data_IF_974891182781
#
_entry.id   IF_974891182781
#
_cell.length_a   1.000
_cell.length_b   1.000
_cell.length_c   1.000
_cell.angle_alpha   90.00
_cell.angle_beta   90.00
_cell.angle_gamma   90.00
#
_symmetry.space_group_name_H-M   'P 1'
#
loop_
_entity.id
_entity.type
_entity.pdbx_description
1 polymer ?
#
# COMPACT_ATOMS: atom_id res chain seq x y z
N UNK A 1 -1.59 1.58 -16.63
CA UNK A 1 -2.49 1.52 -15.33
C UNK A 1 -1.01 1.25 -14.33
N UNK A 2 -1.24 1.64 -13.03
CA UNK A 2 -0.04 1.43 -12.17
C UNK A 2 -0.76 1.37 -10.52
N UNK A 3 -0.16 0.35 -9.81
CA UNK A 3 -0.62 0.16 -8.54
C UNK A 3 -0.08 0.84 -7.70
N UNK A 4 -0.01 1.57 -6.60
CA UNK A 4 0.86 2.15 -5.67
C UNK A 4 0.40 1.41 -4.39
N UNK A 5 1.86 0.56 -3.95
CA UNK A 5 1.18 -0.15 -2.52
C UNK A 5 2.00 0.80 -0.96
N UNK A 6 0.98 0.94 -0.40
CA UNK A 6 1.33 1.39 0.67
C UNK A 6 1.06 1.00 2.26
N UNK A 7 2.16 0.89 2.99
CA UNK A 7 1.84 0.90 4.26
C UNK A 7 1.73 1.56 5.28
N UNK A 8 0.74 1.80 6.15
CA UNK A 8 0.83 2.83 6.81
C UNK A 8 0.35 2.55 8.32
N UNK A 9 1.82 3.00 8.88
CA UNK A 9 1.88 2.58 10.45
C UNK A 9 1.41 3.46 11.21
N UNK A 10 1.12 3.02 12.94
CA UNK A 10 0.66 3.59 13.67
C UNK A 10 0.99 4.85 13.93
N UNK A 11 0.53 6.05 13.91
CA UNK A 11 1.29 7.44 14.63
C UNK A 11 1.12 7.48 15.48
N UNK A 12 0.06 6.76 16.93
CA UNK A 12 0.62 7.26 18.18
C UNK A 12 1.56 6.12 18.68
N UNK A 13 2.23 5.15 18.11
CA UNK A 13 2.92 4.44 18.18
C UNK A 13 4.63 4.54 18.08
N UNK A 14 4.18 5.65 17.18
CA UNK A 14 5.63 5.92 16.27
C UNK A 14 6.03 5.07 14.90
N UNK A 15 4.91 4.65 14.45
CA UNK A 15 5.59 3.78 13.13
C UNK A 15 5.82 4.48 11.95
N UNK A 16 6.33 3.92 11.52
CA UNK A 16 6.93 4.85 9.68
C UNK A 16 5.52 4.13 8.97
N UNK A 17 5.01 4.93 7.96
CA UNK A 17 4.71 4.42 6.77
C UNK A 17 5.25 4.82 5.80
N UNK A 18 5.18 3.64 4.91
CA UNK A 18 6.18 3.15 3.12
C UNK A 18 5.56 3.11 2.17
N UNK A 19 6.00 3.62 1.16
CA UNK A 19 5.47 3.25 -0.23
C UNK A 19 6.31 1.99 -0.28
N UNK A 20 5.66 0.57 -0.36
CA UNK A 20 6.08 -0.49 -0.52
C UNK A 20 6.47 -0.89 -1.90
N UNK A 21 5.88 -0.29 -3.09
CA UNK A 21 6.27 -0.17 -4.29
C UNK A 21 5.28 0.43 -5.49
N UNK A 22 5.65 0.67 -6.47
CA UNK A 22 4.69 1.18 -7.74
C UNK A 22 4.92 -0.19 -8.59
N UNK A 23 3.49 -0.65 -8.97
CA UNK A 23 3.35 -1.61 -10.28
C UNK A 23 2.63 -1.57 -11.06
N UNK A 24 3.29 -2.40 -12.21
CA UNK A 24 2.29 -2.35 -13.20
C UNK A 24 1.25 -3.34 -13.68
N UNK A 25 1.51 -4.60 -12.65
CA UNK A 25 0.49 -5.03 -11.94
C UNK A 25 0.03 -4.98 -11.01
N UNK A 26 -1.40 -5.50 -10.74
CA UNK A 26 -2.21 -5.37 -9.47
C UNK A 26 -1.68 -7.38 -8.84
N UNK A 27 -1.46 -8.15 -9.70
CA UNK A 27 -1.06 -9.37 -8.87
C UNK A 27 0.04 -9.03 -8.31
N UNK A 28 1.10 -8.72 -9.18
CA UNK A 28 2.51 -8.53 -8.51
C UNK A 28 2.62 -7.57 -7.04
N UNK A 29 1.51 -6.39 -7.10
CA UNK A 29 1.12 -5.60 -6.30
C UNK A 29 0.85 -6.23 -4.56
N UNK A 30 -0.55 -6.99 -5.24
CA UNK A 30 -0.82 -8.61 -3.81
C UNK A 30 0.25 -8.69 -3.71
N UNK A 31 1.42 -9.57 -4.32
CA UNK A 31 2.18 -10.62 -3.85
C UNK A 31 2.93 -9.90 -3.58
N UNK A 32 3.44 -8.56 -3.42
CA UNK A 32 4.56 -7.67 -2.82
C UNK A 32 3.62 -7.25 -1.61
N UNK A 33 2.75 -6.76 -1.11
CA UNK A 33 1.77 -6.77 0.10
C UNK A 33 2.70 -8.22 1.22
N UNK A 34 2.01 -8.85 0.84
CA UNK A 34 2.29 -9.96 1.33
C UNK A 34 3.18 -10.89 1.83
N UNK A 35 4.31 -10.69 0.93
CA UNK A 35 5.79 -10.61 0.95
C UNK A 35 6.23 -9.84 2.20
N UNK A 36 5.81 -8.68 1.80
CA UNK A 36 5.88 -7.83 2.97
C UNK A 36 5.90 -7.69 4.59
N UNK A 37 4.54 -8.14 4.50
CA UNK A 37 3.67 -8.59 5.73
C UNK A 37 4.74 -9.95 6.27
N UNK A 38 4.74 -10.78 5.66
CA UNK A 38 5.41 -11.65 5.90
C UNK A 38 6.50 -11.79 6.78
N UNK A 39 7.06 -10.86 5.60
CA UNK A 39 9.06 -10.61 6.09
C UNK A 39 9.23 -9.95 7.50
N UNK A 40 8.04 -8.90 7.55
CA UNK A 40 8.13 -8.24 8.55
C UNK A 40 7.11 -8.20 10.03
N UNK A 41 6.65 -9.84 9.72
CA UNK A 41 6.20 -9.96 10.81
C UNK A 41 4.66 -9.44 11.11
N UNK A 42 3.87 -8.43 9.99
CA UNK A 42 3.14 -7.63 10.44
C UNK A 42 1.39 -8.71 10.30
N UNK A 43 1.24 -9.28 11.17
CA UNK A 43 -0.03 -9.86 11.79
C UNK A 43 -1.28 -9.09 11.49
N UNK A 44 -2.06 -9.78 11.91
CA UNK A 44 -3.10 -9.10 12.14
C UNK A 44 -3.32 -8.31 13.67
N UNK A 45 -2.56 -8.71 14.51
CA UNK A 45 -2.54 -7.39 15.12
C UNK A 45 -0.77 -6.38 15.54
N UNK A 46 -0.85 -6.59 14.22
CA UNK A 46 0.08 -5.25 14.22
C UNK A 46 -1.01 -3.83 13.66
N UNK A 47 -0.41 -2.24 14.35
CA UNK A 47 -1.36 -1.09 13.89
C UNK A 47 -1.01 -0.96 12.45
N UNK A 48 -0.60 -1.65 11.58
CA UNK A 48 -0.44 -1.63 10.47
C UNK A 48 -1.26 -1.41 9.03
N UNK A 49 -2.04 -0.75 8.41
CA UNK A 49 -3.16 -0.67 7.11
C UNK A 49 -2.23 -0.59 6.29
N UNK A 50 -2.46 -1.71 5.43
CA UNK A 50 -2.21 -1.95 3.96
C UNK A 50 -2.90 -1.44 3.09
N UNK A 51 -2.73 -0.22 2.03
CA UNK A 51 -3.76 -0.11 0.72
C UNK A 51 -3.24 -0.17 -0.48
N UNK A 52 -3.67 -0.48 -1.67
CA UNK A 52 -3.10 -0.43 -2.69
C UNK A 52 -4.20 0.34 -3.33
N UNK A 53 -3.59 1.46 -4.53
CA UNK A 53 -4.16 2.41 -5.20
C UNK A 53 -4.01 1.91 -6.85
N UNK A 54 -5.05 2.08 -7.64
CA UNK A 54 -4.78 2.15 -8.95
C UNK A 54 -4.47 3.64 -9.38
N UNK A 55 -3.73 3.54 -10.03
CA UNK A 55 -3.56 5.10 -10.57
C UNK A 55 -3.11 4.59 -12.45
N UNK A 56 -3.41 6.23 -13.08
CA UNK A 56 -3.53 6.14 -14.21
C UNK A 56 -2.05 6.80 -15.25
N UNK A 57 -1.68 8.00 -14.59
CA UNK A 57 -0.65 8.69 -14.90
C UNK A 57 0.34 8.65 -13.96
N UNK A 58 1.76 8.76 -14.50
CA UNK A 58 3.18 9.12 -13.38
C UNK A 58 2.78 10.77 -13.38
N UNK A 59 3.37 11.28 -12.28
CA UNK A 59 3.79 12.93 -12.14
C UNK A 59 2.42 13.49 -12.37
N UNK A 60 1.46 12.90 -11.70
CA UNK A 60 0.18 13.58 -11.58
C UNK A 60 0.00 13.71 -9.64
N UNK A 61 -1.02 14.95 -9.36
CA UNK A 61 -1.54 14.57 -8.05
C UNK A 61 -2.88 14.24 -7.58
N UNK A 62 -3.07 13.13 -7.13
CA UNK A 62 -4.05 12.48 -6.82
C UNK A 62 -4.65 13.17 -5.50
N UNK A 63 -6.28 13.61 -5.71
CA UNK A 63 -6.92 13.98 -4.49
C UNK A 63 -7.64 13.73 -4.14
N UNK A 64 -8.52 12.11 -4.86
CA UNK A 64 -9.61 11.52 -3.96
C UNK A 64 -9.07 10.32 -3.40
N UNK A 65 -9.18 9.84 -2.48
CA UNK A 65 -8.66 8.91 -1.73
C UNK A 65 -9.40 7.49 -1.53
N UNK A 66 -10.45 7.08 -2.01
CA UNK A 66 -11.08 5.86 -2.34
C UNK A 66 -11.10 6.02 -3.68
N UNK A 67 -11.88 6.91 -4.49
CA UNK A 67 -12.11 6.07 -5.66
C UNK A 67 -11.17 5.37 -6.44
N UNK A 68 -9.67 5.24 -5.79
CA UNK A 68 -8.60 4.43 -6.63
C UNK A 68 -8.06 3.65 -5.48
N UNK A 69 -8.99 3.28 -4.78
CA UNK A 69 -8.77 2.06 -3.97
C UNK A 69 -8.95 0.39 -4.18
N UNK A 70 -8.07 -0.67 -4.49
CA UNK A 70 -8.51 -1.49 -4.72
C UNK A 70 -8.45 -2.30 -4.38
N UNK A 71 -8.04 -2.33 -2.98
CA UNK A 71 -7.50 -3.41 -1.91
C UNK A 71 -7.50 -2.42 -0.19
N UNK A 72 -8.21 -3.27 0.72
CA UNK A 72 -7.47 -2.58 1.93
C UNK A 72 -7.59 -3.69 2.71
#
# INVERSE_FOLDING_TARGET
MYYVVLDLGCSDCGESSNILGIFTSLEFAKSAREEYKEKNRLDEYSDHEFFIYQIDTLDKIYHNSFDHLVDS
#
